data_IF_842797322122
#
_entry.id   IF_842797322122
#
_cell.length_a   1.000
_cell.length_b   1.000
_cell.length_c   1.000
_cell.angle_alpha   90.00
_cell.angle_beta   90.00
_cell.angle_gamma   90.00
#
_symmetry.space_group_name_H-M   'P 1'
#
loop_
_entity.id
_entity.type
_entity.pdbx_description
1 polymer ?
#
# COMPACT_ATOMS: atom_id res chain seq x y z
N UNK A 1 32.08 16.20 21.19
CA UNK A 1 31.24 14.97 20.83
C UNK A 1 29.93 14.56 21.99
N UNK A 2 30.38 13.99 22.96
CA UNK A 2 29.55 14.07 24.05
C UNK A 2 28.91 15.27 24.89
N UNK A 3 29.78 16.07 24.59
CA UNK A 3 29.33 17.43 25.22
C UNK A 3 27.83 18.40 24.60
N UNK A 4 27.92 17.53 23.70
CA UNK A 4 26.40 17.99 22.70
C UNK A 4 25.08 17.44 23.53
N UNK A 5 25.35 16.33 23.83
CA UNK A 5 24.02 15.44 24.14
C UNK A 5 23.96 16.05 25.93
N UNK A 6 25.07 16.15 26.20
CA UNK A 6 24.79 15.88 27.70
C UNK A 6 23.80 17.74 28.07
N UNK A 7 24.36 18.74 27.17
CA UNK A 7 23.74 20.47 27.19
C UNK A 7 22.27 20.02 26.72
N UNK A 8 21.54 18.71 26.16
CA UNK A 8 20.43 18.91 26.13
C UNK A 8 19.76 17.67 27.05
N UNK A 9 20.14 17.38 28.33
CA UNK A 9 19.52 16.40 28.94
C UNK A 9 18.40 17.29 30.07
N UNK A 10 17.39 16.86 30.02
CA UNK A 10 16.02 17.43 31.28
C UNK A 10 16.52 17.13 31.99
N UNK A 11 16.09 17.60 33.50
CA UNK A 11 15.79 16.71 34.67
C UNK A 11 15.99 15.34 34.64
N UNK A 12 16.08 14.81 35.04
CA UNK A 12 16.20 13.05 35.57
C UNK A 12 16.39 12.21 34.59
N UNK A 13 16.60 12.73 32.67
CA UNK A 13 17.48 12.33 31.79
C UNK A 13 18.97 11.78 32.09
N UNK A 14 19.15 10.55 31.44
CA UNK A 14 20.49 10.55 31.92
C UNK A 14 21.56 9.81 30.54
N UNK A 15 22.28 9.91 29.92
CA UNK A 15 22.99 9.22 28.74
C UNK A 15 24.39 8.50 28.62
N UNK A 16 25.17 7.85 28.24
CA UNK A 16 26.05 7.22 28.11
C UNK A 16 26.53 6.28 26.98
N UNK A 17 28.14 6.09 26.41
CA UNK A 17 27.95 5.52 25.30
C UNK A 17 28.04 4.23 25.69
N UNK A 18 27.89 3.60 24.75
CA UNK A 18 28.11 2.35 24.83
C UNK A 18 28.49 1.70 23.16
N UNK A 19 29.71 0.88 23.08
CA UNK A 19 30.23 0.25 21.34
C UNK A 19 29.62 0.98 20.28
N UNK A 20 30.27 2.72 20.12
CA UNK A 20 29.83 3.24 19.42
C UNK A 20 28.48 4.08 18.95
N UNK A 21 27.41 3.39 20.00
CA UNK A 21 26.05 4.39 19.94
C UNK A 21 26.25 5.31 21.49
N UNK A 22 25.08 5.70 21.51
CA UNK A 22 24.66 6.84 22.86
C UNK A 22 23.34 6.26 23.09
N UNK A 23 23.24 6.05 24.33
CA UNK A 23 22.16 5.24 25.25
C UNK A 23 21.60 6.25 25.87
N UNK A 24 20.16 7.51 25.22
CA UNK A 24 19.33 8.14 26.20
C UNK A 24 18.55 7.45 27.24
N UNK A 25 18.23 7.52 28.55
CA UNK A 25 17.47 7.11 29.28
C UNK A 25 16.84 8.64 29.73
N UNK A 26 15.27 8.59 29.18
CA UNK A 26 14.03 9.52 30.00
C UNK A 26 12.93 9.05 30.60
N UNK A 27 12.56 9.51 31.65
CA UNK A 27 11.78 8.84 32.38
C UNK A 27 10.26 9.55 32.00
N UNK A 28 9.99 9.60 30.76
CA UNK A 28 8.85 9.97 30.28
C UNK A 28 7.92 9.01 30.14
N UNK A 29 5.99 8.93 30.66
CA UNK A 29 5.50 8.23 30.24
C UNK A 29 4.62 8.80 28.48
N UNK A 30 4.87 7.64 28.28
CA UNK A 30 4.65 7.56 26.46
C UNK A 30 3.47 7.36 26.61
N UNK A 31 2.68 8.42 25.97
CA UNK A 31 0.89 8.61 25.86
C UNK A 31 0.87 8.33 24.32
N UNK A 32 1.06 6.80 23.81
CA UNK A 32 0.37 6.92 22.82
C UNK A 32 -0.88 7.37 22.15
N UNK A 33 -1.64 7.98 21.54
CA UNK A 33 -2.43 8.66 20.62
C UNK A 33 -2.43 8.46 19.03
N UNK A 34 -2.45 7.17 18.58
CA UNK A 34 -2.27 7.00 17.39
C UNK A 34 -0.87 7.02 16.92
N UNK A 35 -0.07 6.87 17.14
CA UNK A 35 1.23 7.19 16.45
C UNK A 35 2.04 5.82 15.53
N UNK A 36 2.49 6.27 14.57
CA UNK A 36 3.08 5.46 13.16
C UNK A 36 4.49 5.04 14.09
N UNK A 37 4.64 3.71 14.25
CA UNK A 37 6.45 3.38 14.62
C UNK A 37 7.03 2.67 13.11
N UNK A 38 8.07 3.98 13.52
CA UNK A 38 9.49 3.48 12.15
C UNK A 38 10.26 2.61 12.72
N UNK A 39 10.36 1.07 11.90
CA UNK A 39 11.52 0.53 11.83
C UNK A 39 12.40 0.80 11.25
N UNK A 40 13.64 1.08 11.55
CA UNK A 40 14.66 1.32 10.69
C UNK A 40 15.81 0.25 10.62
N UNK A 41 15.91 -0.78 10.13
CA UNK A 41 16.51 -1.70 10.19
C UNK A 41 17.63 -1.63 9.36
N UNK A 42 18.62 -2.60 9.54
CA UNK A 42 19.77 -2.42 8.48
C UNK A 42 19.20 -2.97 6.93
N UNK A 43 19.59 -1.93 6.12
CA UNK A 43 19.05 -1.65 4.46
C UNK A 43 18.26 -3.25 4.26
N UNK A 44 17.09 -2.97 4.28
CA UNK A 44 15.82 -4.13 4.16
C UNK A 44 15.82 -4.58 2.82
N UNK A 45 16.99 -6.00 2.35
CA UNK A 45 16.51 -5.85 1.11
C UNK A 45 15.13 -5.82 0.42
N UNK A 46 14.95 -4.98 -0.50
CA UNK A 46 13.82 -5.06 -1.00
C UNK A 46 12.78 -6.45 -0.82
N UNK A 47 12.14 -6.38 -0.08
CA UNK A 47 11.09 -8.28 -0.13
C UNK A 47 10.43 -7.90 -2.08
N UNK A 48 10.75 -9.03 -3.02
CA UNK A 48 10.26 -8.90 -3.94
C UNK A 48 8.84 -9.69 -3.47
N UNK A 49 8.52 -9.08 -2.76
CA UNK A 49 7.38 -10.37 -1.84
C UNK A 49 6.13 -9.37 -2.34
N UNK A 50 5.34 -10.51 -3.01
CA UNK A 50 3.69 -9.71 -3.16
C UNK A 50 3.37 -8.92 -2.16
N UNK A 51 3.14 -7.66 -2.85
CA UNK A 51 2.23 -6.79 -2.12
C UNK A 51 0.78 -7.30 -1.76
N UNK A 52 0.60 -7.54 -0.36
CA UNK A 52 -0.30 -8.41 0.01
C UNK A 52 -1.84 -7.49 -0.23
N UNK A 53 -1.20 -6.03 0.06
CA UNK A 53 -3.11 -4.90 -0.26
C UNK A 53 -3.01 -5.34 -1.18
N UNK A 54 -2.03 -5.14 -2.45
CA UNK A 54 -2.86 -4.75 -4.01
C UNK A 54 -3.42 -6.24 -4.51
N UNK A 55 -2.60 -7.84 -3.71
CA UNK A 55 -3.18 -8.92 -3.83
C UNK A 55 -4.88 -8.81 -3.28
N UNK A 56 -4.94 -8.45 -2.26
CA UNK A 56 -6.17 -8.63 -1.23
C UNK A 56 -7.27 -7.36 -1.69
N UNK A 57 -6.69 -6.64 -2.68
CA UNK A 57 -7.42 -5.94 -3.14
C UNK A 57 -7.80 -6.55 -5.05
N UNK A 58 -7.21 -6.85 -5.42
CA UNK A 58 -7.54 -7.73 -6.78
C UNK A 58 -8.42 -8.84 -6.41
N UNK A 59 -8.45 -9.56 -5.05
CA UNK A 59 -9.21 -10.26 -4.56
C UNK A 59 -10.47 -9.67 -4.54
N UNK A 60 -10.96 -8.97 -4.04
CA UNK A 60 -11.84 -8.16 -3.30
C UNK A 60 -12.43 -7.60 -4.31
N UNK A 61 -11.86 -7.06 -5.11
CA UNK A 61 -12.08 -6.66 -7.02
C UNK A 61 -13.04 -7.16 -7.45
N UNK A 62 -12.86 -8.60 -7.35
CA UNK A 62 -13.21 -10.21 -8.26
C UNK A 62 -14.53 -10.31 -7.46
N UNK A 63 -14.37 -10.35 -5.57
CA UNK A 63 -15.82 -10.77 -4.95
C UNK A 63 -16.70 -10.20 -5.07
N UNK A 64 -16.44 -8.50 -5.42
CA UNK A 64 -17.59 -7.99 -6.05
C UNK A 64 -18.36 -7.72 -7.08
N UNK A 65 -17.16 -8.19 -7.77
CA UNK A 65 -17.80 -7.96 -9.07
C UNK A 65 -19.05 -9.31 -9.23
N UNK A 66 -18.63 -10.76 -8.51
CA UNK A 66 -19.14 -11.82 -8.45
C UNK A 66 -20.44 -11.17 -7.78
N UNK A 67 -20.48 -10.97 -6.99
CA UNK A 67 -21.82 -10.04 -5.44
C UNK A 67 -22.64 -9.57 -6.33
N UNK A 68 -22.30 -9.18 -7.06
CA UNK A 68 -23.43 -8.06 -8.19
C UNK A 68 -23.99 -8.79 -9.56
N UNK A 69 -23.48 -10.09 -9.31
CA UNK A 69 -24.01 -11.08 -10.94
C UNK A 69 -22.91 -10.26 -12.20
N UNK A 70 -22.19 -9.82 -12.16
CA UNK A 70 -21.54 -9.27 -13.22
C UNK A 70 -21.47 -10.54 -13.96
N UNK A 71 -21.81 -10.78 -15.53
CA UNK A 71 -21.41 -11.68 -16.76
C UNK A 71 -20.73 -11.09 -17.88
N UNK A 72 -20.14 -11.06 -18.16
CA UNK A 72 -19.53 -10.78 -19.46
C UNK A 72 -20.25 -11.39 -20.33
N UNK A 73 -20.73 -12.83 -20.72
CA UNK A 73 -21.01 -13.51 -21.35
C UNK A 73 -22.78 -12.71 -22.61
N UNK A 74 -22.38 -12.67 -23.27
CA UNK A 74 -23.28 -11.78 -24.88
C UNK A 74 -22.30 -10.22 -24.92
N UNK A 75 -23.25 -10.15 -25.60
CA UNK A 75 -22.56 -9.04 -26.84
C UNK A 75 -22.28 -7.49 -25.79
N UNK A 76 -23.22 -7.54 -25.02
CA UNK A 76 -22.51 -6.50 -23.59
C UNK A 76 -22.54 -6.68 -22.36
N UNK A 77 -21.62 -6.43 -21.52
CA UNK A 77 -21.30 -6.53 -20.09
C UNK A 77 -22.90 -6.40 -19.14
N UNK A 78 -23.44 -7.58 -18.03
CA UNK A 78 -24.78 -6.94 -17.74
C UNK A 78 -24.01 -7.51 -15.71
N UNK A 79 -25.01 -6.74 -15.07
CA UNK A 79 -25.10 -7.39 -14.00
C UNK A 79 -26.69 -6.85 -13.14
N UNK A 80 -26.86 -7.86 -12.46
CA UNK A 80 -27.67 -8.87 -11.60
C UNK A 80 -28.26 -7.05 -10.38
N UNK A 81 -27.26 -6.72 -9.84
CA UNK A 81 -26.95 -6.21 -8.74
C UNK A 81 -26.12 -4.99 -8.80
N UNK A 82 -26.40 -3.57 -7.76
CA UNK A 82 -25.48 -2.21 -8.11
C UNK A 82 -24.54 -2.55 -6.14
N UNK A 83 -23.49 -1.53 -6.72
CA UNK A 83 -22.86 -1.28 -5.69
C UNK A 83 -23.13 -0.22 -4.64
N UNK A 84 -23.04 -0.47 -3.37
CA UNK A 84 -24.26 0.27 -2.73
C UNK A 84 -23.17 1.14 -1.69
N UNK A 85 -21.75 1.23 -1.47
CA UNK A 85 -21.41 1.74 -1.09
C UNK A 85 -20.11 2.49 -1.75
N UNK A 86 -19.49 3.61 -1.34
CA UNK A 86 -18.31 4.47 -1.92
C UNK A 86 -16.95 3.58 -2.30
N UNK A 87 -16.44 2.76 -1.03
CA UNK A 87 -15.55 2.14 -0.93
C UNK A 87 -15.53 0.56 -1.77
N UNK A 88 -16.41 -0.12 -2.42
CA UNK A 88 -17.33 -1.15 -3.19
C UNK A 88 -16.72 -0.45 -4.72
N UNK A 89 -17.09 1.12 -5.11
CA UNK A 89 -17.18 1.82 -5.97
C UNK A 89 -16.04 2.12 -6.60
N UNK A 90 -14.97 2.45 -5.83
CA UNK A 90 -13.47 2.28 -5.68
C UNK A 90 -12.81 0.95 -5.98
N UNK A 91 -13.78 -0.04 -5.24
CA UNK A 91 -12.70 -1.36 -5.54
C UNK A 91 -13.32 -2.33 -7.03
N UNK A 92 -14.43 -1.87 -7.49
CA UNK A 92 -14.85 -2.87 -8.50
C UNK A 92 -13.90 -2.82 -9.36
N UNK A 93 -13.78 -1.48 -10.01
CA UNK A 93 -12.90 -1.36 -11.54
C UNK A 93 -11.81 -2.22 -11.37
N UNK A 94 -11.40 -2.16 -10.11
CA UNK A 94 -9.47 -3.07 -10.15
C UNK A 94 -9.76 -4.08 -10.99
N UNK A 95 -10.74 -5.10 -10.80
CA UNK A 95 -11.27 -6.52 -11.33
C UNK A 95 -10.86 -6.96 -13.01
N UNK A 96 -10.82 -5.33 -13.87
CA UNK A 96 -10.49 -4.69 -15.05
C UNK A 96 -9.51 -4.23 -15.35
N UNK A 97 -8.78 -4.30 -14.43
CA UNK A 97 -7.17 -3.49 -14.79
C UNK A 97 -6.61 -4.58 -15.99
N UNK A 98 -6.22 -3.75 -16.67
CA UNK A 98 -5.04 -4.63 -17.56
C UNK A 98 -4.26 -6.22 -17.77
N UNK A 99 -4.68 -7.27 -18.09
CA UNK A 99 -4.35 -8.92 -17.53
C UNK A 99 -2.86 -8.43 -16.93
N UNK A 100 -1.57 -8.30 -17.76
CA UNK A 100 -0.61 -7.68 -17.63
C UNK A 100 -0.36 -7.47 -16.10
N UNK A 101 -0.93 -5.89 -16.02
CA UNK A 101 -0.82 -5.59 -14.50
C UNK A 101 -1.54 -6.30 -13.68
N UNK A 102 -2.42 -7.40 -13.47
CA UNK A 102 -2.88 -8.32 -12.89
C UNK A 102 -1.70 -9.35 -12.56
N UNK A 103 -1.46 -9.69 -13.77
CA UNK A 103 -0.41 -10.97 -13.41
C UNK A 103 1.28 -10.12 -12.67
N UNK A 104 1.29 -8.93 -13.16
CA UNK A 104 2.56 -8.50 -12.09
C UNK A 104 2.08 -8.16 -10.79
N UNK A 105 1.38 -7.85 -10.56
CA UNK A 105 0.50 -7.88 -8.88
C UNK A 105 0.69 -9.25 -8.33
N UNK A 106 0.14 -10.25 -8.71
CA UNK A 106 0.39 -11.55 -8.48
C UNK A 106 1.50 -11.97 -8.95
N UNK A 107 2.29 -11.82 -8.84
CA UNK A 107 4.16 -12.37 -9.41
C UNK A 107 4.68 -11.66 -8.50
N UNK A 108 4.54 -10.57 -7.65
CA UNK A 108 4.91 -9.63 -6.77
C UNK A 108 6.35 -8.75 -8.13
N UNK A 109 5.92 -8.59 -9.11
CA UNK A 109 6.60 -8.02 -10.59
C UNK A 109 5.89 -6.46 -10.29
N UNK A 110 5.35 -5.85 -9.76
CA UNK A 110 4.13 -4.30 -10.24
C UNK A 110 5.83 -3.70 -9.94
N UNK A 111 5.61 -2.12 -10.45
CA UNK A 111 6.03 -1.08 -10.00
C UNK A 111 6.61 -0.64 -8.73
N UNK A 112 7.55 -0.33 -7.97
CA UNK A 112 7.17 -0.06 -6.06
C UNK A 112 6.91 1.14 -6.07
N UNK A 113 7.11 1.99 -6.64
CA UNK A 113 5.66 2.66 -6.28
C UNK A 113 4.35 2.75 -6.30
N UNK A 114 3.86 1.26 -6.83
CA UNK A 114 2.26 1.32 -7.55
C UNK A 114 1.53 0.93 -5.81
N UNK A 115 0.58 1.54 -5.55
CA UNK A 115 -0.21 1.47 -4.17
C UNK A 115 -1.19 1.01 -4.47
N UNK A 116 -2.04 0.24 -3.70
CA UNK A 116 -3.29 -0.22 -3.23
C UNK A 116 -4.27 1.42 -3.89
N UNK A 117 -3.89 2.23 -2.85
CA UNK A 117 -5.02 3.69 -2.84
C UNK A 117 -4.38 4.21 -4.52
N UNK A 118 -3.65 4.01 -5.54
CA UNK A 118 -3.34 4.23 -6.61
C UNK A 118 -4.45 3.91 -7.47
N UNK A 119 -4.64 2.98 -7.17
CA UNK A 119 -5.67 2.05 -8.59
C UNK A 119 -7.09 2.70 -7.78
N UNK A 120 -7.17 2.67 -6.38
CA UNK A 120 -8.89 3.30 -6.30
C UNK A 120 -8.95 4.77 -6.55
N UNK A 121 -9.28 4.72 -7.96
CA UNK A 121 -9.51 5.72 -8.55
C UNK A 121 -11.02 6.16 -8.70
N UNK A 122 -11.26 7.44 -8.33
CA UNK A 122 -12.76 7.55 -9.02
C UNK A 122 -13.10 7.70 -10.60
N UNK A 123 -12.41 7.25 -10.86
CA UNK A 123 -12.50 7.22 -12.24
C UNK A 123 -11.11 6.29 -13.53
N UNK A 124 -11.52 5.08 -13.30
CA UNK A 124 -10.40 3.93 -13.69
C UNK A 124 -10.29 4.43 -15.26
N UNK A 125 -9.20 4.53 -15.50
CA UNK A 125 -8.86 4.92 -16.84
C UNK A 125 -9.59 3.38 -17.57
N UNK A 126 -10.69 3.27 -19.08
CA UNK A 126 -10.87 2.02 -19.52
C UNK A 126 -9.94 1.44 -20.64
N UNK A 127 -9.30 2.31 -21.30
CA UNK A 127 -8.25 2.09 -22.66
C UNK A 127 -7.17 1.17 -21.49
N UNK A 128 -6.76 0.27 -21.50
CA UNK A 128 -5.76 -0.33 -21.05
C UNK A 128 -4.11 0.40 -20.97
N UNK A 129 -4.09 0.62 -22.65
CA UNK A 129 -3.10 1.38 -23.18
C UNK A 129 -2.64 2.80 -21.83
N UNK A 130 -3.92 3.14 -21.44
CA UNK A 130 -3.69 4.52 -20.48
C UNK A 130 -3.54 3.83 -19.23
N UNK A 131 -4.16 3.16 -18.86
CA UNK A 131 -3.81 1.87 -17.20
C UNK A 131 -2.56 1.81 -17.30
N UNK A 132 -1.71 1.32 -18.65
CA UNK A 132 -0.33 1.09 -18.27
C UNK A 132 0.56 2.22 -17.97
N UNK A 133 -0.10 3.26 -18.59
CA UNK A 133 0.69 4.87 -18.72
C UNK A 133 0.70 5.24 -17.35
N UNK A 134 -0.74 5.13 -16.69
CA UNK A 134 -0.87 5.97 -15.41
C UNK A 134 -0.04 4.85 -14.41
N UNK A 135 0.01 3.82 -14.29
CA UNK A 135 0.80 2.84 -13.38
C UNK A 135 1.75 2.18 -13.47
N UNK A 136 2.80 3.16 -14.33
CA UNK A 136 4.12 3.05 -14.74
C UNK A 136 4.66 1.50 -15.33
N UNK A 137 3.34 1.09 -16.16
CA UNK A 137 4.09 -0.04 -16.79
C UNK A 137 4.14 0.49 -18.51
N UNK A 138 4.98 -0.45 -18.70
CA UNK A 138 5.53 -0.79 -20.04
C UNK A 138 4.20 -0.73 -21.03
N UNK A 139 4.04 -0.11 -22.34
CA UNK A 139 3.10 -0.46 -23.47
C UNK A 139 3.19 -1.68 -23.93
N UNK A 140 2.41 -2.90 -24.04
CA UNK A 140 2.90 -3.81 -24.24
C UNK A 140 2.20 -3.87 -25.90
#
# INVERSE_FOLDING_TARGET
MLSLIYARLSDGERAWSRAGAFVVFSPASVVFRGGRAWLEGHQSRPANGLDRALVSGLRRSHDIARSIGLSLEGPAPRAAGVVNNTHERLMAPLAFLAPDIQQAILNGRQPRSLTLSQLQLKAMPMSWAEQRRAFGFAAV
#
